data_IF_719190023471
#
_entry.id   IF_719190023471
#
_cell.length_a   1.000
_cell.length_b   1.000
_cell.length_c   1.000
_cell.angle_alpha   90.00
_cell.angle_beta   90.00
_cell.angle_gamma   90.00
#
_symmetry.space_group_name_H-M   'P 1'
#
loop_
_entity.id
_entity.type
_entity.pdbx_description
1 polymer ?
#
# COMPACT_ATOMS: atom_id res chain seq x y z
N UNK A 1 -39.06 -3.92 16.16
CA UNK A 1 -38.78 -3.85 14.72
C UNK A 1 -37.48 -3.73 14.18
N UNK A 2 -37.56 -3.74 13.00
CA UNK A 2 -36.06 -3.93 11.90
C UNK A 2 -35.04 -2.88 12.58
N UNK A 3 -35.84 -1.94 12.32
CA UNK A 3 -34.54 -0.81 12.94
C UNK A 3 -34.08 -0.66 14.60
N UNK A 4 -34.77 -1.63 15.59
CA UNK A 4 -34.70 -1.48 16.76
C UNK A 4 -33.26 -2.37 16.78
N UNK A 5 -33.81 -3.74 15.89
CA UNK A 5 -32.47 -4.68 16.10
C UNK A 5 -30.88 -4.01 15.35
N UNK A 6 -31.30 -3.29 14.25
CA UNK A 6 -30.31 -2.58 14.03
C UNK A 6 -29.30 -1.54 14.67
N UNK A 7 -30.30 -1.31 15.32
CA UNK A 7 -29.86 -0.47 16.82
C UNK A 7 -28.58 -0.61 17.86
N UNK A 8 -29.85 -2.34 18.15
CA UNK A 8 -29.51 -2.63 19.47
C UNK A 8 -27.59 -3.54 18.96
N UNK A 9 -27.04 -3.50 17.29
CA UNK A 9 -26.03 -4.23 17.17
C UNK A 9 -25.26 -3.06 16.95
N UNK A 10 -25.74 -1.92 16.46
CA UNK A 10 -24.48 -1.07 16.08
C UNK A 10 -24.18 -0.26 17.59
N UNK A 11 -25.18 -0.02 18.08
CA UNK A 11 -25.27 1.16 19.68
C UNK A 11 -24.87 0.23 20.94
N UNK A 12 -26.23 -0.61 21.17
CA UNK A 12 -26.25 -0.85 22.89
C UNK A 12 -25.48 -2.39 22.94
N UNK A 13 -24.90 -3.09 21.98
CA UNK A 13 -24.47 -4.05 22.19
C UNK A 13 -22.78 -3.76 22.41
N UNK A 14 -22.35 -2.77 21.52
CA UNK A 14 -20.72 -2.01 21.51
C UNK A 14 -20.99 -1.34 22.71
N UNK A 15 -21.81 -0.74 23.08
CA UNK A 15 -22.09 0.26 24.82
C UNK A 15 -21.56 -0.24 25.85
N UNK A 16 -22.13 -1.18 25.85
CA UNK A 16 -22.14 -2.61 27.01
C UNK A 16 -20.61 -3.15 27.31
N UNK A 17 -19.91 -3.24 26.13
CA UNK A 17 -18.20 -3.53 26.06
C UNK A 17 -17.46 -2.63 25.54
N UNK A 18 -17.91 -1.00 26.10
CA UNK A 18 -16.96 0.18 26.05
C UNK A 18 -16.53 0.10 27.17
N UNK A 19 -15.14 0.97 27.64
CA UNK A 19 -14.66 2.10 28.99
C UNK A 19 -16.17 3.01 29.28
N UNK A 20 -17.44 2.92 28.41
CA UNK A 20 -18.50 4.13 28.75
C UNK A 20 -17.96 5.52 28.96
N UNK A 21 -16.74 5.69 28.61
CA UNK A 21 -16.23 7.34 28.90
C UNK A 21 -15.68 8.19 27.71
N UNK A 22 -16.18 8.70 26.90
CA UNK A 22 -15.90 8.86 25.12
C UNK A 22 -15.54 7.82 24.28
N UNK A 23 -16.51 6.59 24.95
CA UNK A 23 -16.36 5.24 24.14
C UNK A 23 -17.09 5.29 22.60
N UNK A 24 -17.56 6.67 22.17
CA UNK A 24 -17.66 6.46 20.87
C UNK A 24 -16.67 5.82 20.00
N UNK A 25 -14.80 6.28 19.91
CA UNK A 25 -13.94 5.50 19.15
C UNK A 25 -14.05 4.24 19.23
N UNK A 26 -14.36 3.58 20.90
CA UNK A 26 -14.31 2.58 20.73
C UNK A 26 -15.40 2.07 20.25
N UNK A 27 -16.51 1.99 20.27
CA UNK A 27 -17.71 1.77 19.93
C UNK A 27 -17.86 1.66 17.92
N UNK A 28 -17.02 2.45 17.48
CA UNK A 28 -16.65 2.61 16.42
C UNK A 28 -15.52 1.68 15.69
N UNK A 29 -14.61 1.23 16.27
CA UNK A 29 -13.43 0.66 16.37
C UNK A 29 -14.63 -1.30 16.59
N UNK A 30 -15.32 -1.59 17.21
CA UNK A 30 -15.70 -2.40 17.68
C UNK A 30 -16.62 -3.10 16.24
N UNK A 31 -17.69 -1.80 15.78
CA UNK A 31 -18.24 -2.65 14.71
C UNK A 31 -17.56 -2.47 13.58
N UNK A 32 -16.41 -1.82 13.14
CA UNK A 32 -15.75 -2.02 12.17
C UNK A 32 -14.89 -3.44 12.00
N UNK A 33 -14.84 -3.76 13.31
CA UNK A 33 -13.98 -5.07 13.37
C UNK A 33 -14.87 -6.38 13.09
N UNK A 34 -16.10 -6.19 13.68
CA UNK A 34 -17.44 -7.10 13.59
C UNK A 34 -17.64 -7.35 11.95
N UNK A 35 -17.74 -5.99 11.38
CA UNK A 35 -18.23 -6.08 9.81
C UNK A 35 -17.11 -6.61 8.94
N UNK A 36 -15.65 -6.52 9.23
CA UNK A 36 -14.63 -7.35 8.82
C UNK A 36 -14.22 -8.86 8.98
N UNK A 37 -14.75 -8.92 10.20
CA UNK A 37 -14.90 -10.35 10.67
C UNK A 37 -16.22 -11.40 10.05
N UNK A 38 -17.18 -10.51 9.67
CA UNK A 38 -18.57 -11.15 8.85
C UNK A 38 -18.14 -11.12 7.62
N UNK A 39 -17.22 -10.43 6.93
CA UNK A 39 -16.72 -10.23 5.48
C UNK A 39 -15.87 -11.58 5.46
N UNK A 40 -14.82 -11.69 5.93
CA UNK A 40 -13.93 -12.65 6.44
C UNK A 40 -14.47 -14.36 6.17
N UNK A 41 -15.48 -14.09 6.86
CA UNK A 41 -16.62 -15.54 7.64
C UNK A 41 -16.94 -16.03 5.94
N UNK A 42 -17.72 -14.95 5.14
CA UNK A 42 -18.47 -14.81 4.27
C UNK A 42 -17.45 -15.53 3.38
N UNK A 43 -16.68 -14.97 3.46
CA UNK A 43 -15.60 -14.99 1.86
C UNK A 43 -14.59 -16.81 2.14
N UNK A 44 -14.36 -16.92 3.36
CA UNK A 44 -13.87 -18.33 4.28
C UNK A 44 -14.75 -19.41 4.08
N UNK A 45 -15.98 -19.27 4.13
CA UNK A 45 -16.98 -20.11 3.58
C UNK A 45 -17.46 -20.24 2.50
N UNK A 46 -17.66 -19.48 1.71
CA UNK A 46 -17.33 -19.86 -0.22
C UNK A 46 -16.54 -20.25 -0.60
N UNK A 47 -15.27 -19.98 -0.38
CA UNK A 47 -14.21 -21.33 -0.13
C UNK A 47 -14.25 -22.02 0.43
N UNK A 48 -15.37 -22.70 1.05
CA UNK A 48 -15.10 -24.16 1.57
C UNK A 48 -13.84 -24.23 2.91
N UNK A 49 -13.83 -23.30 3.38
CA UNK A 49 -12.48 -23.07 4.39
C UNK A 49 -12.61 -23.40 5.82
N UNK A 50 -14.19 -23.12 6.08
CA UNK A 50 -14.83 -23.36 6.97
C UNK A 50 -15.45 -25.23 6.89
N UNK A 51 -15.46 -25.72 6.56
CA UNK A 51 -16.36 -26.93 6.26
C UNK A 51 -15.40 -27.73 7.26
N UNK A 52 -16.35 -28.66 8.23
CA UNK A 52 -16.26 -29.40 9.30
C UNK A 52 -15.52 -28.96 10.28
N UNK A 53 -15.34 -29.36 11.22
CA UNK A 53 -14.44 -29.19 12.47
C UNK A 53 -13.23 -29.65 12.59
N UNK A 54 -12.49 -29.27 13.94
CA UNK A 54 -11.29 -29.20 14.33
C UNK A 54 -11.28 -30.83 14.32
N UNK A 55 -12.40 -31.07 15.30
CA UNK A 55 -12.53 -32.90 15.60
C UNK A 55 -12.14 -33.80 14.17
N UNK A 56 -13.04 -33.29 13.45
CA UNK A 56 -12.85 -33.81 12.24
C UNK A 56 -11.78 -34.54 11.50
N UNK A 57 -11.33 -33.20 11.28
CA UNK A 57 -9.93 -32.45 10.67
C UNK A 57 -8.96 -33.45 11.06
N UNK A 58 -8.70 -33.45 12.72
CA UNK A 58 -7.92 -34.29 13.73
C UNK A 58 -8.05 -35.93 13.24
N UNK A 59 -9.41 -36.48 13.22
CA UNK A 59 -9.50 -37.68 12.90
C UNK A 59 -9.13 -38.31 11.72
N UNK A 60 -9.10 -37.54 10.81
CA UNK A 60 -8.69 -37.43 9.79
C UNK A 60 -7.08 -37.85 9.37
N UNK A 61 -6.40 -36.75 10.02
CA UNK A 61 -4.71 -36.81 9.64
C UNK A 61 -4.40 -38.14 10.78
N UNK A 62 -5.13 -38.17 11.80
CA UNK A 62 -4.43 -39.71 12.63
C UNK A 62 -5.08 -41.18 11.67
N UNK A 63 -6.22 -41.15 10.64
CA UNK A 63 -5.68 -42.35 10.06
C UNK A 63 -5.18 -42.15 8.79
N UNK A 64 -4.12 -41.63 8.44
CA UNK A 64 -3.09 -41.04 7.30
C UNK A 64 -4.12 -40.74 5.85
N UNK A 65 -5.40 -39.76 6.66
CA UNK A 65 -5.73 -39.14 5.11
C UNK A 65 -5.25 -37.83 5.04
N UNK A 66 -4.90 -37.80 4.07
CA UNK A 66 -4.65 -36.40 3.64
C UNK A 66 -5.79 -34.96 3.43
N UNK A 67 -6.28 -34.43 3.88
CA UNK A 67 -6.96 -33.50 3.43
C UNK A 67 -7.15 -33.02 2.08
N UNK A 68 -8.11 -33.21 1.27
CA UNK A 68 -8.10 -32.64 0.06
C UNK A 68 -8.02 -30.65 0.10
N UNK A 69 -7.54 -29.99 -0.23
CA UNK A 69 -7.60 -29.04 -0.72
C UNK A 69 -9.10 -28.56 -1.05
N UNK A 70 -10.51 -27.60 -0.36
CA UNK A 70 -11.67 -27.33 -1.30
C UNK A 70 -11.58 -27.24 -2.61
N UNK A 71 -12.43 -27.72 -3.11
CA UNK A 71 -12.56 -27.58 -4.51
C UNK A 71 -13.06 -25.60 -4.68
N UNK A 72 -12.48 -24.92 -5.57
CA UNK A 72 -12.64 -23.47 -5.60
C UNK A 72 -13.73 -23.28 -6.09
N UNK A 73 -14.69 -22.35 -5.45
CA UNK A 73 -16.10 -22.24 -6.19
C UNK A 73 -15.99 -21.68 -7.37
N UNK A 74 -16.57 -22.20 -8.23
CA UNK A 74 -17.24 -21.38 -9.96
C UNK A 74 -17.57 -19.73 -9.17
N UNK A 75 -16.81 -19.18 -9.63
CA UNK A 75 -16.48 -17.67 -10.28
C UNK A 75 -17.69 -17.40 -10.15
N UNK A 76 -18.82 -17.10 -9.54
CA UNK A 76 -19.96 -15.64 -9.77
C UNK A 76 -18.92 -13.97 -10.24
N UNK A 77 -19.16 -14.01 -11.27
CA UNK A 77 -18.42 -12.93 -11.47
C UNK A 77 -18.48 -11.83 -10.59
N UNK A 78 -18.28 -11.47 -9.60
CA UNK A 78 -18.46 -10.05 -8.72
C UNK A 78 -16.60 -9.61 -9.19
N UNK A 79 -16.99 -8.87 -10.08
CA UNK A 79 -15.80 -7.92 -10.92
C UNK A 79 -15.49 -7.00 -10.46
N UNK A 80 -14.82 -7.00 -9.25
CA UNK A 80 -13.97 -5.88 -8.20
C UNK A 80 -12.62 -6.17 -7.32
N UNK A 81 -12.64 -7.94 -7.27
CA UNK A 81 -11.11 -7.94 -6.64
C UNK A 81 -10.03 -8.54 -7.33
N UNK A 82 -9.84 -8.53 -8.77
CA UNK A 82 -9.07 -9.16 -9.29
C UNK A 82 -7.53 -8.52 -9.12
N UNK A 83 -6.45 -8.86 -8.55
CA UNK A 83 -5.42 -7.95 -8.61
C UNK A 83 -5.18 -7.58 -9.60
N UNK A 84 -4.91 -5.66 -9.89
CA UNK A 84 -4.19 -5.78 -11.05
C UNK A 84 -3.33 -5.62 -11.16
N UNK A 85 -2.12 -6.31 -12.76
CA UNK A 85 -1.23 -6.42 -12.74
C UNK A 85 -0.42 -5.42 -12.17
N UNK A 86 0.37 -5.40 -11.34
CA UNK A 86 1.20 -4.44 -10.73
C UNK A 86 1.99 -3.82 -11.68
N UNK A 87 2.70 -2.49 -11.88
CA UNK A 87 3.35 -2.49 -12.84
C UNK A 87 4.87 -3.25 -13.02
N UNK A 88 5.38 -3.87 -13.74
CA UNK A 88 6.39 -4.72 -14.24
C UNK A 88 7.50 -4.02 -14.08
N UNK A 89 7.79 -2.54 -13.18
CA UNK A 89 8.76 -1.75 -13.07
C UNK A 89 9.80 -2.30 -12.21
N UNK A 90 11.21 -2.56 -12.22
CA UNK A 90 11.96 -3.20 -10.98
C UNK A 90 12.14 -2.14 -10.39
N UNK A 91 11.94 -0.87 -10.07
CA UNK A 91 11.59 0.22 -8.79
C UNK A 91 10.37 0.88 -9.40
N UNK A 92 9.29 0.79 -8.29
CA UNK A 92 8.51 2.53 -8.24
C UNK A 92 9.28 3.32 -7.09
N UNK A 93 8.65 4.31 -7.46
CA UNK A 93 8.70 5.60 -6.95
C UNK A 93 7.57 6.45 -6.12
N UNK A 94 6.38 6.27 -5.29
CA UNK A 94 5.75 6.72 -4.79
C UNK A 94 5.58 8.10 -4.05
N UNK A 95 5.42 9.47 -4.07
CA UNK A 95 5.21 10.78 -3.52
C UNK A 95 3.90 10.71 -2.45
N UNK A 96 4.30 11.26 -1.89
CA UNK A 96 2.80 11.85 -1.09
C UNK A 96 1.92 12.08 -1.56
N UNK A 97 0.34 12.24 -1.66
CA UNK A 97 -0.77 12.41 -2.20
C UNK A 97 -0.69 14.09 -2.62
N UNK A 98 -0.23 15.16 -1.88
CA UNK A 98 -0.32 16.80 -1.58
C UNK A 98 1.17 16.81 -1.20
N UNK A 99 1.48 18.03 -2.20
CA UNK A 99 2.74 18.60 -2.16
C UNK A 99 2.43 19.53 -0.96
N UNK A 100 3.50 20.02 -0.25
CA UNK A 100 3.72 20.78 0.85
C UNK A 100 3.75 21.81 0.61
N UNK A 101 2.57 22.59 1.91
CA UNK A 101 2.16 24.16 1.14
C UNK A 101 3.66 24.94 2.20
N UNK A 102 4.18 26.00 1.15
CA UNK A 102 4.63 27.21 2.29
C UNK A 102 6.29 26.97 1.76
N UNK A 103 6.49 25.82 0.55
CA UNK A 103 8.00 25.99 0.29
C UNK A 103 7.31 27.02 -0.84
N UNK A 104 8.86 27.54 -0.84
CA UNK A 104 9.11 28.62 -2.69
C UNK A 104 9.03 26.96 -3.55
N UNK A 105 8.11 27.58 -4.73
CA UNK A 105 8.71 27.18 -6.04
C UNK A 105 9.82 27.32 -7.36
N UNK A 106 10.67 28.68 -6.73
CA UNK A 106 11.35 28.63 -7.76
C UNK A 106 12.55 27.93 -6.84
N UNK A 107 13.69 27.75 -7.43
CA UNK A 107 14.79 27.18 -6.89
C UNK A 107 15.71 27.71 -6.31
N UNK A 108 16.45 29.36 -6.63
CA UNK A 108 16.80 30.28 -5.85
C UNK A 108 16.30 30.71 -4.62
N UNK A 109 14.90 30.74 -4.14
CA UNK A 109 14.47 31.20 -3.17
C UNK A 109 13.88 30.07 -2.21
N UNK A 110 13.79 28.70 -2.76
CA UNK A 110 14.08 27.23 -1.88
C UNK A 110 15.57 26.93 -1.71
N UNK A 111 16.08 26.95 -2.15
CA UNK A 111 17.92 26.91 -1.93
C UNK A 111 18.06 27.92 -0.61
N UNK A 112 17.81 29.22 -0.82
CA UNK A 112 17.63 30.18 0.54
C UNK A 112 16.82 29.52 1.78
N UNK A 113 15.84 29.17 1.47
CA UNK A 113 14.46 28.63 2.33
C UNK A 113 14.69 26.99 3.26
N UNK A 114 15.91 26.71 2.31
CA UNK A 114 16.52 25.20 3.11
C UNK A 114 17.65 25.24 3.52
N UNK A 115 18.26 26.56 3.49
CA UNK A 115 19.83 26.93 3.76
C UNK A 115 20.77 26.02 2.97
N UNK A 116 20.41 25.32 1.72
CA UNK A 116 21.43 24.72 1.46
C UNK A 116 21.75 25.12 -0.24
N UNK A 117 23.28 26.03 -0.29
CA UNK A 117 23.41 26.92 -1.55
C UNK A 117 24.18 25.66 -2.95
N UNK A 118 24.19 25.14 -2.21
CA UNK A 118 24.82 23.42 -3.61
C UNK A 118 23.25 22.93 -4.28
N UNK A 119 22.47 23.13 -3.96
CA UNK A 119 21.32 22.41 -3.94
C UNK A 119 20.82 23.05 -5.76
N UNK A 120 20.91 24.15 -6.46
CA UNK A 120 20.70 24.22 -7.94
C UNK A 120 21.98 23.42 -8.42
N UNK A 121 23.31 23.01 -8.14
CA UNK A 121 24.18 22.43 -8.56
C UNK A 121 23.84 21.20 -8.75
N UNK A 122 22.89 20.65 -7.81
CA UNK A 122 22.66 18.93 -7.33
C UNK A 122 21.98 18.96 -8.10
N UNK A 123 20.47 19.88 -8.65
CA UNK A 123 19.99 19.40 -9.69
C UNK A 123 19.98 19.04 -10.78
N UNK A 124 20.83 20.33 -11.12
CA UNK A 124 21.69 20.45 -12.59
C UNK A 124 22.26 18.68 -12.46
N UNK A 125 23.05 18.59 -11.76
CA UNK A 125 23.77 17.22 -12.08
C UNK A 125 22.69 15.72 -12.12
N UNK A 126 21.89 16.08 -10.79
CA UNK A 126 20.54 15.10 -11.17
C UNK A 126 20.17 14.84 -12.49
N UNK A 127 20.05 16.03 -13.12
CA UNK A 127 19.27 15.95 -14.63
C UNK A 127 20.00 15.63 -15.89
N UNK A 128 21.41 15.81 -15.31
CA UNK A 128 22.41 15.17 -16.31
C UNK A 128 22.75 14.06 -16.25
N UNK A 129 22.59 13.17 -14.90
CA UNK A 129 22.69 11.27 -14.80
C UNK A 129 21.24 11.15 -15.52
N UNK A 130 19.78 11.61 -15.25
CA UNK A 130 18.49 10.94 -16.10
C UNK A 130 18.96 11.44 -17.34
N UNK A 131 19.22 12.36 -17.75
CA UNK A 131 19.35 12.37 -19.84
C UNK A 131 19.91 11.49 -20.11
N UNK A 132 21.43 11.14 -19.40
CA UNK A 132 22.70 10.36 -20.41
C UNK A 132 22.71 9.29 -19.25
N UNK A 133 21.90 8.05 -19.15
CA UNK A 133 22.02 6.91 -18.58
C UNK A 133 23.37 6.38 -19.02
N UNK A 134 23.62 6.57 -20.37
CA UNK A 134 24.73 5.45 -21.12
C UNK A 134 25.93 6.21 -20.62
N UNK A 135 26.07 7.53 -20.56
CA UNK A 135 27.31 8.03 -20.16
C UNK A 135 28.53 7.59 -19.68
N UNK A 136 29.65 7.24 -20.01
CA UNK A 136 30.63 6.60 -19.07
C UNK A 136 31.19 7.98 -18.23
N UNK A 137 30.74 9.38 -18.61
CA UNK A 137 30.97 10.15 -17.48
C UNK A 137 30.50 10.34 -16.33
N UNK A 138 30.88 10.45 -15.76
CA UNK A 138 29.76 10.66 -14.18
C UNK A 138 29.68 12.27 -14.37
N UNK A 139 28.38 12.87 -13.78
CA UNK A 139 27.98 14.67 -13.48
C UNK A 139 28.67 14.85 -12.53
N UNK A 140 30.12 14.37 -11.22
CA UNK A 140 30.83 14.76 -10.94
C UNK A 140 31.75 15.23 -11.31
N UNK A 141 32.23 14.61 -12.94
CA UNK A 141 33.50 15.31 -13.59
C UNK A 141 33.32 16.13 -14.57
N UNK A 142 32.26 16.70 -14.74
CA UNK A 142 31.23 17.73 -15.87
C UNK A 142 31.61 19.62 -14.89
N UNK A 143 32.02 19.84 -15.66
CA UNK A 143 32.23 21.45 -15.30
C UNK A 143 30.57 22.21 -15.54
N UNK A 144 30.61 22.85 -14.17
CA UNK A 144 28.92 23.43 -14.30
C UNK A 144 28.49 24.21 -15.38
N UNK A 145 29.03 24.66 -16.17
CA UNK A 145 29.18 25.23 -17.19
C UNK A 145 28.17 24.45 -17.95
N UNK A 146 28.61 22.76 -18.53
CA UNK A 146 28.08 22.06 -19.21
C UNK A 146 27.02 21.57 -19.20
N UNK A 147 26.62 21.37 -18.31
CA UNK A 147 24.89 20.62 -17.09
C UNK A 147 23.99 21.02 -17.82
N UNK A 148 23.29 20.96 -17.91
CA UNK A 148 21.85 21.52 -18.27
C UNK A 148 21.18 22.32 -17.10
N UNK A 149 20.55 23.16 -17.45
CA UNK A 149 20.15 24.32 -16.83
C UNK A 149 18.57 23.94 -16.69
N UNK A 150 18.27 24.57 -15.14
CA UNK A 150 16.65 24.25 -15.22
C UNK A 150 16.00 25.18 -14.60
N UNK A 151 14.82 25.54 -15.35
CA UNK A 151 13.82 27.18 -15.24
C UNK A 151 13.00 26.44 -14.71
N UNK A 152 12.64 25.28 -14.19
CA UNK A 152 10.87 25.11 -14.27
C UNK A 152 10.32 24.82 -12.45
N UNK A 153 9.45 25.24 -12.39
CA UNK A 153 8.71 25.23 -10.75
C UNK A 153 9.01 23.55 -9.65
N UNK A 154 9.69 23.79 -8.99
CA UNK A 154 10.02 22.66 -7.42
C UNK A 154 8.60 22.45 -6.77
N UNK A 155 8.21 21.26 -6.38
CA UNK A 155 7.46 20.73 -5.51
C UNK A 155 8.02 19.99 -4.38
N UNK A 156 7.82 20.36 -3.24
CA UNK A 156 8.48 19.55 -1.97
C UNK A 156 7.13 18.45 -1.54
N UNK A 157 7.51 17.49 -1.40
CA UNK A 157 7.17 16.35 -0.69
C UNK A 157 7.80 16.36 0.63
N UNK A 158 6.97 15.86 1.96
CA UNK A 158 8.08 15.23 3.05
C UNK A 158 8.06 13.91 3.08
N UNK A 159 7.40 12.94 2.45
CA UNK A 159 7.47 11.70 2.11
C UNK A 159 7.53 11.39 0.71
N UNK A 160 7.93 9.89 0.67
CA UNK A 160 7.65 9.30 -0.57
C UNK A 160 8.64 7.46 -0.16
N UNK A 161 7.79 6.62 -0.52
CA UNK A 161 7.91 5.35 -0.46
C UNK A 161 8.39 4.74 -1.65
N UNK A 162 9.57 4.23 -1.99
CA UNK A 162 10.53 3.57 -3.18
C UNK A 162 10.77 1.88 -2.32
N UNK A 163 9.56 1.06 -3.87
CA UNK A 163 9.75 -0.10 -3.68
C UNK A 163 11.17 -0.30 -4.37
N UNK A 164 11.59 -1.37 -4.49
CA UNK A 164 12.89 -1.78 -5.21
C UNK A 164 12.75 -3.72 -5.46
N UNK A 165 12.36 -4.27 -6.36
CA UNK A 165 12.28 -5.69 -6.61
C UNK A 165 13.44 -6.47 -6.78
N UNK A 166 13.59 -7.58 -6.40
CA UNK A 166 15.20 -8.06 -6.58
C UNK A 166 15.21 -8.68 -8.20
N UNK A 167 15.79 -8.60 -8.74
CA UNK A 167 15.83 -9.96 -9.92
C UNK A 167 14.93 -11.14 -10.08
N UNK A 168 15.57 -11.55 -8.79
CA UNK A 168 14.53 -13.29 -8.75
C UNK A 168 13.55 -12.92 -8.55
N UNK A 169 12.59 -11.64 -7.75
CA UNK A 169 11.00 -12.15 -7.75
C UNK A 169 10.35 -11.59 -8.97
N UNK A 170 10.93 -11.54 -10.23
CA UNK A 170 10.52 -11.19 -11.54
C UNK A 170 10.54 -12.74 -11.87
N UNK A 171 11.05 -13.88 -11.23
CA UNK A 171 10.86 -15.35 -11.99
C UNK A 171 9.80 -16.24 -11.54
N UNK A 172 8.50 -16.18 -12.13
CA UNK A 172 7.55 -17.01 -11.12
C UNK A 172 6.22 -17.29 -12.27
N UNK A 173 5.18 -17.97 -11.85
CA UNK A 173 4.20 -18.35 -12.45
C UNK A 173 3.11 -16.28 -12.62
N UNK A 174 3.58 -16.03 -11.24
CA UNK A 174 3.14 -14.33 -11.37
C UNK A 174 4.31 -13.83 -10.28
N UNK A 175 5.02 -12.53 -10.53
CA UNK A 175 5.28 -11.72 -10.25
C UNK A 175 4.65 -11.29 -9.19
N UNK A 176 4.75 -12.43 -7.32
CA UNK A 176 3.54 -12.03 -6.58
C UNK A 176 4.00 -13.54 -5.05
N UNK A 177 4.25 -13.23 -3.96
CA UNK A 177 3.70 -14.03 -3.13
C UNK A 177 2.32 -13.38 -2.88
#
# INVERSE_FOLDING_TARGET
SITELKHIKAVKEPWRCSSRFKALKEMLQTNCHLDKMASARHHFMTHGMMEGTTLTYTAKMLRGERPEPPNPPTEDDDEDHRPSPGPRVLSSVELARTAERGYPRNVNDLTTFIGQPKFPELIRRFLFDQLNPNSEIPSSAIALDDLPYFTGSVSVFHSAVARFYAPSDLCGAGGMH
#
